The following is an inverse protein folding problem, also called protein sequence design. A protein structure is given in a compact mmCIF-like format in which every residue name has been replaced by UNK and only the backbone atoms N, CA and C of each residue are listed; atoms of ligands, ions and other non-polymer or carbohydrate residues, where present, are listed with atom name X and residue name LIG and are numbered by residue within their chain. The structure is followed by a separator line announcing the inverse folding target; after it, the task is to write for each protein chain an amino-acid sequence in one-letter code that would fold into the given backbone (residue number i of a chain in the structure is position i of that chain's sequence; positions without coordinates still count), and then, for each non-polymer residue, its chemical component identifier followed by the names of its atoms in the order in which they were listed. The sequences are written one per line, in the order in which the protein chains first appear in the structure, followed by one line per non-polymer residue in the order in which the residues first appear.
data_IF_735639460753
#
_entry.id   IF_735639460753
#
_cell.length_a   1.000
_cell.length_b   1.000
_cell.length_c   1.000
_cell.angle_alpha   90.00
_cell.angle_beta   90.00
_cell.angle_gamma   90.00
#
_symmetry.space_group_name_H-M   'P 1'
#
loop_
_entity.id
_entity.type
_entity.pdbx_description
1 polymer ?
#
# COMPACT_ATOMS: atom_id res chain seq x y z
N UNK A 1 -69.63 -26.18 -9.23
CA UNK A 1 -68.76 -24.83 -9.26
C UNK A 1 -68.07 -25.04 -8.34
N UNK A 2 -66.65 -25.18 -8.77
CA UNK A 2 -65.36 -24.66 -7.97
C UNK A 2 -64.10 -24.01 -8.10
N UNK A 3 -63.98 -22.74 -7.69
CA UNK A 3 -63.48 -21.68 -7.30
C UNK A 3 -61.93 -22.05 -7.14
N UNK A 4 -60.49 -21.89 -8.21
CA UNK A 4 -59.52 -22.37 -8.29
C UNK A 4 -58.37 -21.29 -7.38
N UNK A 5 -58.32 -21.60 -6.30
CA UNK A 5 -56.90 -20.52 -5.35
C UNK A 5 -55.63 -20.41 -6.56
N UNK A 6 -55.42 -18.98 -6.40
CA UNK A 6 -54.04 -18.64 -7.60
C UNK A 6 -52.87 -18.15 -6.31
N UNK A 7 -52.29 -18.61 -6.06
CA UNK A 7 -51.41 -18.48 -4.90
C UNK A 7 -50.06 -17.80 -5.77
N UNK A 8 -50.15 -16.19 -5.07
CA UNK A 8 -49.52 -15.29 -5.40
C UNK A 8 -47.81 -15.59 -5.14
N UNK A 9 -46.86 -15.74 -5.99
CA UNK A 9 -45.44 -15.60 -5.33
C UNK A 9 -44.89 -13.94 -5.26
N UNK A 10 -44.70 -13.41 -4.76
CA UNK A 10 -43.37 -12.16 -4.10
C UNK A 10 -42.23 -12.48 -4.34
N UNK A 11 -41.92 -12.13 -5.50
CA UNK A 11 -40.52 -12.01 -5.51
C UNK A 11 -39.70 -10.81 -4.66
N UNK A 12 -38.95 -11.35 -3.80
CA UNK A 12 -38.37 -9.93 -2.78
C UNK A 12 -37.41 -9.79 -3.13
N UNK A 13 -37.47 -8.34 -3.91
CA UNK A 13 -35.59 -8.35 -4.79
C UNK A 13 -35.24 -7.69 -3.46
N UNK A 14 -34.46 -7.71 -2.69
CA UNK A 14 -32.87 -7.64 -1.83
C UNK A 14 -32.14 -6.62 -3.08
N UNK A 15 -31.90 -5.32 -2.26
CA UNK A 15 -31.36 -4.16 -2.48
C UNK A 15 -29.18 -4.94 -2.78
N UNK A 16 -29.07 -4.93 -3.46
CA UNK A 16 -27.43 -5.19 -3.34
C UNK A 16 -26.82 -3.77 -2.68
N UNK A 17 -25.98 -4.45 -1.89
CA UNK A 17 -25.21 -3.44 -0.86
C UNK A 17 -24.19 -3.14 -1.32
N UNK A 18 -23.62 -1.36 -1.87
CA UNK A 18 -22.71 -1.26 -2.29
C UNK A 18 -21.65 -1.47 -1.59
N UNK A 19 -20.57 -2.14 -1.34
CA UNK A 19 -19.24 -2.17 -0.13
C UNK A 19 -18.89 -0.89 -0.35
N UNK A 20 -18.66 0.11 0.27
CA UNK A 20 -17.37 0.89 -0.14
C UNK A 20 -16.25 0.31 0.45
N UNK A 21 -15.35 0.05 -0.33
CA UNK A 21 -14.43 0.28 -0.29
C UNK A 21 -13.43 0.66 0.43
N UNK A 22 -13.26 0.85 1.37
CA UNK A 22 -12.26 1.81 2.48
C UNK A 22 -10.79 1.85 1.84
N UNK A 23 -10.38 3.16 1.78
CA UNK A 23 -8.92 3.12 1.39
C UNK A 23 -7.59 2.19 1.59
N UNK A 24 -7.03 1.63 0.95
CA UNK A 24 -5.70 1.02 1.66
C UNK A 24 -4.94 1.26 2.47
N UNK A 25 -4.43 0.71 3.42
CA UNK A 25 -3.40 1.54 4.39
C UNK A 25 -2.45 0.05 4.33
N UNK A 26 -1.16 0.95 4.86
CA UNK A 26 -0.03 0.13 4.97
C UNK A 26 0.06 -0.42 6.06
N UNK A 27 0.31 -1.63 6.16
CA UNK A 27 0.51 -2.50 7.43
C UNK A 27 1.61 -1.53 8.59
N UNK A 28 0.68 -1.19 9.95
CA UNK A 28 1.71 -0.21 10.48
C UNK A 28 2.97 -0.76 11.38
N UNK A 29 3.67 -1.83 10.80
CA UNK A 29 5.13 -2.43 10.57
C UNK A 29 6.14 -1.91 9.83
N UNK A 30 5.00 -1.60 8.65
CA UNK A 30 5.92 -1.00 7.80
C UNK A 30 6.36 0.51 7.73
N UNK A 31 5.15 1.28 8.64
CA UNK A 31 5.25 2.86 9.09
C UNK A 31 6.12 3.34 9.61
N UNK A 32 7.12 4.57 9.07
CA UNK A 32 8.16 5.49 10.30
C UNK A 32 8.87 5.93 8.74
N UNK A 33 9.91 6.39 9.33
CA UNK A 33 11.26 6.95 8.77
C UNK A 33 11.74 6.11 8.04
N UNK A 34 12.39 6.08 7.34
CA UNK A 34 12.99 4.77 6.47
C UNK A 34 14.39 5.36 5.65
N UNK A 35 15.23 4.95 5.68
CA UNK A 35 16.51 5.54 4.97
C UNK A 35 17.51 4.52 4.61
N UNK A 36 18.59 4.99 3.69
CA UNK A 36 19.31 4.26 2.83
C UNK A 36 20.44 4.77 2.14
N UNK A 37 21.87 4.14 2.41
CA UNK A 37 23.19 5.18 1.93
C UNK A 37 24.12 5.32 3.20
N UNK A 38 25.03 5.66 2.99
CA UNK A 38 26.50 6.04 3.66
C UNK A 38 26.32 6.66 4.90
N UNK A 39 25.36 7.86 5.54
CA UNK A 39 24.71 8.13 6.50
C UNK A 39 23.63 8.00 6.82
N UNK A 40 23.02 6.73 6.75
CA UNK A 40 21.43 6.39 7.07
C UNK A 40 21.14 7.39 8.68
N UNK A 41 19.85 7.87 8.50
CA UNK A 41 19.52 8.23 9.75
C UNK A 41 20.03 9.60 10.14
N UNK A 42 21.19 10.37 9.48
CA UNK A 42 21.87 11.35 9.99
C UNK A 42 20.51 12.52 9.19
N UNK A 43 20.00 13.30 10.21
CA UNK A 43 19.37 14.44 9.73
C UNK A 43 20.12 15.87 9.80
N UNK A 44 21.17 16.07 8.80
CA UNK A 44 21.53 17.62 8.97
C UNK A 44 20.35 18.54 8.47
N UNK A 45 19.78 19.58 9.02
CA UNK A 45 18.77 20.34 8.80
C UNK A 45 18.84 20.96 7.18
N UNK A 46 19.70 20.42 6.73
CA UNK A 46 20.10 21.50 5.18
C UNK A 46 20.56 20.64 4.21
N UNK A 47 20.81 19.66 4.12
CA UNK A 47 20.89 18.06 3.25
C UNK A 47 19.97 17.86 2.34
N UNK A 48 19.46 18.08 1.11
CA UNK A 48 18.71 17.20 0.01
C UNK A 48 19.12 15.62 0.16
N UNK A 49 18.05 15.07 1.20
CA UNK A 49 18.14 13.85 1.37
C UNK A 49 17.29 12.91 0.15
N UNK A 50 17.68 12.72 -0.44
CA UNK A 50 17.00 12.21 -1.69
C UNK A 50 17.17 10.37 -1.57
N UNK A 51 17.49 10.49 -0.19
CA UNK A 51 17.36 8.46 0.14
C UNK A 51 16.63 8.19 1.29
N UNK A 52 15.92 9.13 1.77
CA UNK A 52 15.20 8.86 2.99
C UNK A 52 13.28 8.51 1.92
N UNK A 53 12.74 8.03 3.25
CA UNK A 53 11.52 7.11 3.11
C UNK A 53 10.16 7.40 3.46
N UNK A 54 9.65 8.40 4.19
CA UNK A 54 8.16 8.37 5.27
C UNK A 54 7.35 7.40 4.83
N UNK A 55 6.74 6.73 5.81
CA UNK A 55 6.14 5.38 5.25
C UNK A 55 4.64 5.91 5.97
N UNK A 56 3.51 6.55 5.23
CA UNK A 56 2.63 6.59 6.50
C UNK A 56 1.33 6.07 6.19
N UNK A 57 0.31 6.05 6.82
CA UNK A 57 -1.13 4.85 6.99
C UNK A 57 -1.40 4.98 5.13
N UNK A 58 -1.55 6.21 4.72
CA UNK A 58 -1.93 6.40 2.79
C UNK A 58 -1.20 6.86 2.22
N UNK A 59 -0.45 7.33 2.72
CA UNK A 59 0.87 7.40 1.70
C UNK A 59 2.44 7.46 1.89
N UNK A 60 3.38 7.39 0.74
CA UNK A 60 4.73 7.18 1.15
C UNK A 60 5.28 8.39 0.73
N UNK A 61 6.24 9.02 1.52
CA UNK A 61 6.53 10.21 1.42
C UNK A 61 8.04 10.37 0.96
N UNK A 62 8.69 10.78 -0.07
CA UNK A 62 10.32 10.99 -0.46
C UNK A 62 10.49 12.23 -0.83
N UNK A 63 11.34 12.69 -1.19
CA UNK A 63 12.02 14.14 -1.63
C UNK A 63 11.30 15.10 -2.52
N UNK A 64 10.94 14.07 -3.56
CA UNK A 64 9.96 15.17 -4.54
C UNK A 64 8.73 14.31 -5.00
N UNK A 65 8.57 13.33 -4.59
CA UNK A 65 7.22 12.91 -4.72
C UNK A 65 6.29 12.18 -3.25
N UNK A 66 5.01 12.07 -3.62
CA UNK A 66 3.98 12.07 -2.87
C UNK A 66 2.93 10.49 -3.19
N UNK A 67 3.23 9.61 -3.04
CA UNK A 67 2.77 8.74 -3.16
C UNK A 67 1.69 8.10 -2.62
N UNK A 68 0.40 8.13 -3.62
CA UNK A 68 -0.79 7.48 -2.97
C UNK A 68 -0.92 5.55 -3.01
N UNK A 69 -1.14 5.17 -1.13
CA UNK A 69 -1.48 4.04 -1.64
C UNK A 69 -2.81 3.08 -1.91
N UNK A 70 -2.68 2.49 -3.14
CA UNK A 70 -4.15 1.93 -4.05
C UNK A 70 -4.49 0.32 -3.89
N UNK A 71 -2.99 -0.43 -2.84
CA UNK A 71 -3.86 -1.66 -2.85
C UNK A 71 -2.56 -1.89 -1.76
N UNK A 72 -2.66 -2.88 -0.74
CA UNK A 72 -1.65 -3.78 -0.07
C UNK A 72 -2.14 -5.22 0.38
N UNK A 73 -1.17 -5.81 -0.06
CA UNK A 73 -1.58 -7.74 -0.17
C UNK A 73 -0.40 -8.30 0.36
N UNK A 74 -0.38 -8.71 1.41
CA UNK A 74 0.52 -9.93 2.43
C UNK A 74 0.74 -11.01 1.41
N UNK A 75 2.20 -11.25 0.86
CA UNK A 75 2.41 -12.56 0.30
C UNK A 75 3.19 -13.14 0.92
N UNK A 76 4.06 -13.02 2.32
CA UNK A 76 4.14 -13.95 3.21
C UNK A 76 4.10 -13.52 4.52
N UNK A 77 4.40 -14.78 5.02
CA UNK A 77 4.10 -14.42 7.25
C UNK A 77 5.67 -14.20 7.34
N UNK A 78 6.70 -15.17 6.75
CA UNK A 78 8.36 -15.29 7.57
C UNK A 78 9.12 -15.54 6.03
N UNK A 79 9.61 -14.71 6.12
CA UNK A 79 10.11 -12.93 6.02
C UNK A 79 8.20 -12.73 6.18
N UNK A 80 7.93 -11.69 6.73
CA UNK A 80 7.21 -10.50 6.44
C UNK A 80 7.23 -9.82 4.92
N UNK A 81 6.03 -10.24 4.58
CA UNK A 81 6.32 -9.43 3.00
C UNK A 81 4.78 -9.03 2.38
N UNK A 82 4.86 -7.90 1.27
CA UNK A 82 4.04 -7.38 1.23
C UNK A 82 4.40 -7.32 -0.38
N UNK A 83 3.07 -7.26 -1.36
CA UNK A 83 2.84 -6.62 -2.53
C UNK A 83 2.58 -5.26 -2.68
N UNK A 84 2.62 -4.04 -2.75
CA UNK A 84 2.09 -2.87 -2.53
C UNK A 84 2.07 -2.03 -3.86
N UNK A 85 0.96 -1.50 -4.50
CA UNK A 85 0.35 -0.78 -5.81
C UNK A 85 0.02 0.27 -4.98
N UNK A 86 1.27 1.97 -4.98
CA UNK A 86 0.88 3.07 -5.21
C UNK A 86 1.02 3.27 -6.60
N UNK A 87 -0.16 4.88 -6.25
CA UNK A 87 -0.29 5.91 -7.10
C UNK A 87 0.96 7.32 -7.06
N UNK A 88 1.71 7.40 -7.80
CA UNK A 88 2.06 8.41 -7.56
C UNK A 88 1.74 10.03 -8.55
N UNK A 89 2.18 10.84 -7.93
CA UNK A 89 1.78 12.23 -8.73
C UNK A 89 2.55 12.94 -9.98
N UNK A 90 3.52 12.17 -10.04
CA UNK A 90 4.95 12.34 -11.00
C UNK A 90 4.86 11.31 -11.90
N UNK A 91 4.58 10.17 -11.71
CA UNK A 91 4.40 9.01 -12.01
C UNK A 91 3.81 8.79 -13.45
N UNK A 92 3.90 8.25 -14.47
CA UNK A 92 3.12 8.46 -16.09
C UNK A 92 2.16 7.00 -15.18
N UNK A 93 0.89 7.19 -15.78
CA UNK A 93 0.10 5.78 -15.16
C UNK A 93 0.40 4.80 -15.44
N UNK A 94 1.09 4.24 -16.61
CA UNK A 94 0.91 3.18 -16.88
C UNK A 94 1.89 2.38 -16.42
N UNK A 95 2.83 2.86 -15.51
CA UNK A 95 3.70 2.53 -14.46
C UNK A 95 3.42 1.87 -13.08
N UNK A 96 2.06 3.24 -13.10
CA UNK A 96 1.67 3.00 -11.71
C UNK A 96 0.70 1.87 -11.42
N UNK A 97 0.31 0.91 -12.05
CA UNK A 97 -0.15 -0.44 -11.98
C UNK A 97 0.57 -1.53 -11.62
N UNK A 98 2.53 -1.54 -11.93
CA UNK A 98 3.21 -2.27 -11.31
C UNK A 98 3.30 -2.14 -9.72
N UNK A 99 3.56 -3.26 -8.73
CA UNK A 99 3.28 -2.99 -7.37
C UNK A 99 4.93 -3.80 -7.09
N UNK A 100 5.35 -3.06 -6.19
CA UNK A 100 6.91 -3.66 -5.53
C UNK A 100 6.23 -4.53 -4.24
N UNK A 101 7.57 -4.81 -3.75
CA UNK A 101 7.45 -6.16 -3.09
C UNK A 101 8.61 -5.71 -1.70
N UNK A 102 7.43 -5.27 -0.88
CA UNK A 102 8.00 -5.12 0.35
C UNK A 102 8.44 -6.28 1.17
N UNK A 103 9.86 -6.26 2.11
CA UNK A 103 10.05 -7.45 2.73
C UNK A 103 10.99 -6.37 3.92
N UNK A 104 10.10 -6.73 5.28
CA UNK A 104 10.13 -6.24 6.63
C UNK A 104 11.27 -7.51 7.20
N UNK A 105 12.14 -7.42 8.16
CA UNK A 105 12.96 -7.92 8.90
C UNK A 105 13.56 -7.15 10.11
N UNK A 106 12.84 -7.35 11.12
CA UNK A 106 13.20 -6.05 12.19
C UNK A 106 12.94 -4.56 11.27
N UNK A 107 14.15 -4.09 11.65
CA UNK A 107 14.29 -2.70 11.36
C UNK A 107 14.99 -2.64 10.10
N UNK A 108 14.82 -3.43 8.97
CA UNK A 108 15.40 -3.73 7.66
C UNK A 108 14.38 -3.61 6.54
N UNK A 109 14.38 -2.84 6.19
CA UNK A 109 13.29 -3.09 4.88
C UNK A 109 13.62 -3.21 3.78
N UNK A 110 13.41 -3.80 2.22
CA UNK A 110 13.92 -4.18 1.54
C UNK A 110 13.10 -4.01 0.50
N UNK A 111 12.81 -2.99 -0.34
CA UNK A 111 11.77 -2.63 -1.81
C UNK A 111 12.29 -3.25 -3.13
N UNK A 112 11.51 -3.50 -3.63
CA UNK A 112 11.86 -4.48 -5.23
C UNK A 112 11.16 -4.23 -5.93
N UNK A 113 10.99 -3.88 -7.51
CA UNK A 113 9.92 -3.84 -8.13
C UNK A 113 10.54 -4.95 -9.24
N UNK A 114 11.43 -5.25 -9.11
CA UNK A 114 11.68 -6.77 -9.87
C UNK A 114 13.17 -6.55 -10.83
N UNK A 115 12.87 -5.19 -11.08
CA UNK A 115 14.72 -4.99 -11.92
C UNK A 115 15.80 -4.04 -10.71
N UNK A 116 15.47 -3.44 -9.81
CA UNK A 116 16.04 -2.34 -9.28
C UNK A 116 15.55 -2.95 -7.49
N UNK A 117 16.42 -3.07 -6.69
CA UNK A 117 16.59 -3.64 -5.45
C UNK A 117 16.66 -2.16 -4.48
N UNK A 118 16.06 -1.36 -3.25
CA UNK A 118 16.71 -0.71 -2.68
C UNK A 118 16.30 -1.27 -0.75
N UNK A 119 17.73 -1.03 -0.28
CA UNK A 119 17.04 -1.58 0.86
C UNK A 119 17.22 -0.51 2.28
N UNK A 120 16.91 -0.45 3.16
CA UNK A 120 16.36 0.68 3.93
C UNK A 120 16.81 0.42 6.03
N UNK A 121 16.90 1.04 6.59
CA UNK A 121 17.34 0.84 7.74
C UNK A 121 15.84 2.13 8.45
N UNK A 122 15.28 1.52 9.55
CA UNK A 122 14.01 2.15 9.88
C UNK A 122 15.15 3.35 11.30
N UNK A 123 15.04 4.55 10.52
CA UNK A 123 15.36 5.49 11.72
C UNK A 123 14.54 5.58 13.12
N UNK A 124 15.39 5.80 14.14
CA UNK A 124 14.68 6.38 15.92
C UNK A 124 14.48 7.32 15.69
#
# INVERSE_FOLDING_TARGET
MSIGKWTWWLLVLLPASVAHAGRASMPAELRGTWDYGPDTCHIAEDVENDTRLQIEAHAIVGYEHRDAIRSVRRISRAPSAWRIVVVSDIAPKDIQRMGDIYVLNRDRLTITDGESTKTYLRCQ
#
